data_IF_062082491942
#
_entry.id   IF_062082491942
#
_cell.length_a   1.000
_cell.length_b   1.000
_cell.length_c   1.000
_cell.angle_alpha   90.00
_cell.angle_beta   90.00
_cell.angle_gamma   90.00
#
_symmetry.space_group_name_H-M   'P 1'
#
loop_
_entity.id
_entity.type
_entity.pdbx_description
1 polymer ?
#
# COMPACT_ATOMS: atom_id res chain seq x y z
N UNK A 1 -21.51 71.86 26.88
CA UNK A 1 -20.25 71.45 27.89
C UNK A 1 -18.63 72.14 27.69
N UNK A 2 -17.83 72.13 28.72
CA UNK A 2 -16.28 72.09 28.46
C UNK A 2 -15.48 70.99 28.19
N UNK A 3 -15.62 69.96 27.02
CA UNK A 3 -14.93 68.78 27.30
C UNK A 3 -13.77 68.72 27.74
N UNK A 4 -13.24 67.89 28.90
CA UNK A 4 -12.02 67.93 29.81
C UNK A 4 -11.08 67.20 28.68
N UNK A 5 -9.28 68.05 29.09
CA UNK A 5 -8.68 67.37 28.11
C UNK A 5 -8.22 65.79 28.48
N UNK A 6 -9.07 65.54 29.22
CA UNK A 6 -9.42 63.91 29.57
C UNK A 6 -9.85 63.03 28.83
N UNK A 7 -11.39 63.71 28.86
CA UNK A 7 -11.97 63.40 27.74
C UNK A 7 -11.47 62.83 26.50
N UNK A 8 -10.90 63.94 25.47
CA UNK A 8 -10.54 63.92 24.28
C UNK A 8 -9.49 62.79 23.93
N UNK A 9 -8.91 62.64 25.20
CA UNK A 9 -7.66 61.77 24.81
C UNK A 9 -8.19 60.29 25.42
N UNK A 10 -9.37 60.36 26.28
CA UNK A 10 -10.40 58.76 25.97
C UNK A 10 -10.37 58.39 24.57
N UNK A 11 -11.46 59.55 23.97
CA UNK A 11 -12.03 59.22 22.65
C UNK A 11 -11.11 58.78 21.70
N UNK A 12 -9.96 59.09 21.82
CA UNK A 12 -8.81 59.40 20.72
C UNK A 12 -8.33 58.08 21.25
N UNK A 13 -8.11 57.60 22.57
CA UNK A 13 -7.81 56.26 22.99
C UNK A 13 -8.96 54.96 22.49
N UNK A 14 -10.28 55.27 22.80
CA UNK A 14 -10.83 54.44 21.93
C UNK A 14 -11.01 54.33 20.61
N UNK A 15 -10.54 55.29 19.77
CA UNK A 15 -10.66 55.33 18.19
C UNK A 15 -9.80 54.38 17.52
N UNK A 16 -8.25 54.35 18.57
CA UNK A 16 -7.11 53.59 18.43
C UNK A 16 -7.15 51.90 18.58
N UNK A 17 -8.32 51.94 19.16
CA UNK A 17 -8.52 50.32 19.76
C UNK A 17 -9.54 49.91 19.13
N UNK A 18 -10.41 50.27 18.31
CA UNK A 18 -11.46 50.02 17.29
C UNK A 18 -10.65 49.72 16.33
N UNK A 19 -10.05 50.32 15.33
CA UNK A 19 -8.64 50.23 14.42
C UNK A 19 -8.44 49.31 14.55
N UNK A 20 -8.03 49.09 15.61
CA UNK A 20 -6.70 47.67 15.68
C UNK A 20 -7.81 46.29 15.92
N UNK A 21 -9.07 46.61 16.66
CA UNK A 21 -9.70 45.74 16.48
C UNK A 21 -10.64 45.09 15.04
N UNK A 22 -10.91 45.77 14.34
CA UNK A 22 -10.95 45.97 12.94
C UNK A 22 -9.73 45.24 12.26
N UNK A 23 -8.58 45.51 11.98
CA UNK A 23 -7.19 45.11 11.51
C UNK A 23 -6.83 43.82 12.18
N UNK A 24 -7.32 43.23 13.47
CA UNK A 24 -7.24 41.92 13.79
C UNK A 24 -8.52 40.84 13.41
N UNK A 25 -9.48 41.30 13.27
CA UNK A 25 -10.56 40.72 12.29
C UNK A 25 -10.45 40.41 11.45
N UNK A 26 -10.20 41.16 10.21
CA UNK A 26 -9.79 41.43 8.84
C UNK A 26 -8.78 39.88 8.50
N UNK A 27 -7.93 40.39 9.31
CA UNK A 27 -6.40 39.00 9.11
C UNK A 27 -7.25 37.88 10.02
N UNK A 28 -8.29 37.85 10.45
CA UNK A 28 -8.72 36.51 11.14
C UNK A 28 -9.56 35.74 10.07
N UNK A 29 -10.27 36.88 9.56
CA UNK A 29 -11.41 36.69 9.12
C UNK A 29 -10.50 36.03 7.12
N UNK A 30 -9.75 36.23 6.66
CA UNK A 30 -8.69 36.22 5.71
C UNK A 30 -8.46 34.53 6.06
N UNK A 31 -8.09 34.28 6.81
CA UNK A 31 -7.49 32.96 6.95
C UNK A 31 -8.36 31.76 7.72
N UNK A 32 -9.49 32.18 8.43
CA UNK A 32 -10.51 31.36 9.26
C UNK A 32 -12.04 32.40 9.13
N UNK A 33 -12.25 32.47 7.88
CA UNK A 33 -14.28 33.03 7.58
C UNK A 33 -14.89 32.63 8.59
N UNK A 34 -14.45 31.30 9.24
CA UNK A 34 -15.89 30.97 9.94
C UNK A 34 -16.18 31.46 11.68
N UNK A 35 -14.77 30.94 12.17
CA UNK A 35 -14.23 31.90 13.52
C UNK A 35 -14.28 32.94 13.30
N UNK A 36 -13.85 33.94 12.19
CA UNK A 36 -14.13 35.35 12.20
C UNK A 36 -16.03 35.78 12.33
N UNK A 37 -16.42 35.13 11.72
CA UNK A 37 -17.93 35.10 12.07
C UNK A 37 -18.41 34.77 13.01
N UNK A 38 -17.86 33.75 13.82
CA UNK A 38 -18.63 33.11 15.66
C UNK A 38 -18.16 34.71 16.27
N UNK A 39 -16.88 35.21 15.72
CA UNK A 39 -16.56 36.36 16.56
C UNK A 39 -16.66 37.72 16.51
N UNK A 40 -17.90 38.26 15.44
CA UNK A 40 -18.22 39.30 14.75
C UNK A 40 -19.26 40.31 15.77
N UNK A 41 -20.15 39.57 16.67
CA UNK A 41 -20.20 39.89 18.01
C UNK A 41 -19.39 41.12 18.66
N UNK A 42 -18.32 40.69 19.29
CA UNK A 42 -17.31 41.16 20.10
C UNK A 42 -16.41 42.55 18.93
N UNK A 43 -16.85 42.44 17.55
CA UNK A 43 -16.79 43.97 16.96
C UNK A 43 -17.80 44.58 17.13
N UNK A 44 -19.26 44.25 17.12
CA UNK A 44 -20.01 45.67 17.39
C UNK A 44 -20.23 46.00 18.70
N UNK A 45 -20.19 44.74 19.89
CA UNK A 45 -19.55 45.08 20.60
C UNK A 45 -18.80 46.75 21.61
N UNK A 46 -17.14 46.20 20.75
CA UNK A 46 -16.81 47.16 21.25
C UNK A 46 -17.08 48.52 20.12
N UNK A 47 -17.78 48.84 19.54
CA UNK A 47 -18.24 49.97 18.87
C UNK A 47 -18.99 50.80 19.79
N UNK A 48 -20.08 49.79 19.97
CA UNK A 48 -20.98 50.67 20.87
C UNK A 48 -20.94 51.14 22.27
N UNK A 49 -19.64 50.10 23.23
CA UNK A 49 -19.59 50.48 24.54
C UNK A 49 -18.63 51.67 24.57
N UNK A 50 -18.29 52.37 25.86
CA UNK A 50 -17.89 53.16 25.81
C UNK A 50 -16.80 53.03 27.40
N UNK A 51 -16.93 51.50 28.05
CA UNK A 51 -16.02 50.85 28.66
C UNK A 51 -14.79 50.68 28.32
N UNK A 52 -13.55 51.79 27.81
CA UNK A 52 -11.77 50.68 27.52
C UNK A 52 -11.60 49.74 27.60
N UNK A 53 -11.75 49.14 29.12
CA UNK A 53 -10.93 48.02 29.89
C UNK A 53 -12.05 47.15 28.76
N UNK A 54 -13.33 47.00 28.57
CA UNK A 54 -14.14 45.96 28.10
C UNK A 54 -13.55 46.01 26.43
N UNK A 55 -12.98 47.10 26.10
CA UNK A 55 -12.99 47.39 24.62
C UNK A 55 -11.51 46.73 24.36
N UNK A 56 -10.49 46.95 25.22
CA UNK A 56 -9.69 46.49 25.22
C UNK A 56 -9.16 44.77 25.61
N UNK A 57 -10.47 43.95 26.56
CA UNK A 57 -10.52 43.16 26.54
C UNK A 57 -10.49 41.92 25.50
N UNK A 58 -12.23 42.61 24.67
CA UNK A 58 -12.27 42.12 23.22
C UNK A 58 -10.72 42.11 22.40
N UNK A 59 -10.27 43.70 22.28
CA UNK A 59 -9.34 43.47 21.35
C UNK A 59 -7.73 41.95 21.75
N UNK A 60 -7.86 41.88 23.02
CA UNK A 60 -6.98 40.95 23.08
C UNK A 60 -7.19 39.42 23.30
N UNK A 61 -9.13 39.19 23.38
CA UNK A 61 -9.78 37.95 22.80
C UNK A 61 -9.16 37.79 21.48
N UNK A 62 -9.41 39.08 20.73
CA UNK A 62 -9.52 38.57 19.07
C UNK A 62 -7.79 38.56 18.66
N UNK A 63 -7.04 39.06 18.98
CA UNK A 63 -5.19 38.49 19.00
C UNK A 63 -5.19 37.23 19.30
N UNK A 64 -5.92 36.82 20.45
CA UNK A 64 -5.57 35.44 20.97
C UNK A 64 -6.08 34.15 20.05
N UNK A 65 -7.21 34.33 19.40
CA UNK A 65 -7.95 33.51 18.88
C UNK A 65 -6.73 33.77 17.15
N UNK A 66 -6.64 35.07 16.90
CA UNK A 66 -6.07 35.16 15.39
C UNK A 66 -4.95 34.44 15.69
N UNK A 67 -3.83 34.56 16.30
CA UNK A 67 -2.69 33.79 16.46
C UNK A 67 -2.69 32.43 16.83
N UNK A 68 -3.50 31.79 17.99
CA UNK A 68 -3.84 30.45 17.46
C UNK A 68 -4.62 29.98 16.06
N UNK A 69 -4.95 30.43 15.69
CA UNK A 69 -5.75 30.17 14.31
C UNK A 69 -4.73 30.49 12.94
N UNK A 70 -3.66 31.59 13.31
CA UNK A 70 -2.81 31.31 12.42
C UNK A 70 -1.59 30.42 12.49
N UNK A 71 -1.26 30.63 13.76
CA UNK A 71 -0.52 29.14 14.06
C UNK A 71 -1.05 27.73 13.12
N UNK A 72 -2.50 27.49 12.95
CA UNK A 72 -2.79 26.24 12.42
C UNK A 72 -2.95 26.27 11.25
N UNK A 73 -3.07 27.75 11.12
CA UNK A 73 -3.17 27.76 9.31
C UNK A 73 -1.50 27.83 8.50
N UNK A 74 -0.59 28.14 9.20
CA UNK A 74 0.70 28.18 8.93
C UNK A 74 1.31 26.65 8.94
N UNK A 75 1.20 26.01 9.79
CA UNK A 75 1.35 24.49 9.90
C UNK A 75 0.82 23.93 8.77
N UNK A 76 -0.66 24.13 9.13
CA UNK A 76 -1.50 23.22 7.90
C UNK A 76 -0.85 23.83 6.15
N UNK A 77 -0.23 24.93 5.99
CA UNK A 77 -0.20 25.22 4.67
C UNK A 77 1.46 24.54 4.68
N UNK A 78 2.45 24.70 5.72
CA UNK A 78 3.65 23.67 5.53
C UNK A 78 3.49 22.21 5.21
N UNK A 79 2.52 21.90 6.08
CA UNK A 79 2.57 20.47 5.86
C UNK A 79 1.78 20.44 4.57
N UNK A 80 0.74 21.17 3.67
CA UNK A 80 0.20 20.71 2.48
C UNK A 80 1.70 20.79 1.74
N UNK A 81 2.28 22.05 1.33
CA UNK A 81 3.78 21.70 0.52
C UNK A 81 4.36 20.36 0.42
N UNK A 82 4.53 20.22 1.98
CA UNK A 82 5.26 18.72 2.28
C UNK A 82 5.07 17.71 1.52
N UNK A 83 3.21 17.60 1.43
CA UNK A 83 2.20 16.29 1.24
C UNK A 83 2.34 16.21 -0.44
N UNK A 84 2.84 17.58 -1.11
CA UNK A 84 2.65 17.79 -2.49
C UNK A 84 3.87 16.92 -3.45
N UNK A 85 5.48 16.97 -2.25
CA UNK A 85 6.22 16.20 -3.08
C UNK A 85 5.55 14.48 -3.27
N UNK A 86 4.84 14.32 -2.76
CA UNK A 86 4.20 12.88 -2.64
C UNK A 86 3.06 12.68 -3.53
N UNK A 87 2.77 13.59 -4.08
CA UNK A 87 1.81 13.54 -5.57
C UNK A 87 1.31 12.10 -6.20
N UNK A 88 2.93 12.14 -6.77
CA UNK A 88 3.14 11.11 -7.66
C UNK A 88 2.96 9.81 -7.12
N UNK A 89 3.93 9.87 -6.19
CA UNK A 89 3.89 8.32 -5.66
C UNK A 89 2.72 8.32 -4.86
N UNK A 90 1.89 8.91 -4.66
CA UNK A 90 0.53 8.98 -4.15
C UNK A 90 -0.61 7.57 -5.75
N UNK A 91 -0.30 9.12 -6.71
CA UNK A 91 -0.53 8.22 -8.01
C UNK A 91 -0.14 6.58 -8.23
N UNK A 92 0.87 6.59 -8.26
CA UNK A 92 1.71 5.19 -8.47
C UNK A 92 1.27 3.87 -7.39
N UNK A 93 0.88 4.64 -5.88
CA UNK A 93 0.48 3.75 -5.10
C UNK A 93 -1.21 3.19 -5.12
N UNK A 94 -2.02 4.05 -5.69
CA UNK A 94 -3.13 4.30 -5.61
C UNK A 94 -3.80 4.61 -4.72
N UNK A 95 -3.18 5.70 -3.91
CA UNK A 95 -3.70 5.69 -2.54
C UNK A 95 -4.41 7.46 -2.97
N UNK A 96 -4.59 8.01 -4.34
CA UNK A 96 -4.83 9.12 -4.34
C UNK A 96 -5.91 9.80 -4.08
N UNK A 97 -7.16 9.01 -3.54
CA UNK A 97 -8.13 9.81 -2.62
C UNK A 97 -7.93 10.06 -1.47
N UNK A 98 -6.92 9.34 -0.25
CA UNK A 98 -6.60 9.52 0.95
C UNK A 98 -5.52 11.16 0.62
N UNK A 99 -4.92 10.60 -0.41
CA UNK A 99 -4.22 11.96 -1.02
C UNK A 99 -4.83 13.19 -1.06
N UNK A 100 -5.76 12.93 -1.41
CA UNK A 100 -6.75 14.19 -1.93
C UNK A 100 -7.84 14.88 -0.96
N UNK A 101 -7.93 13.45 0.03
CA UNK A 101 -8.73 14.24 1.31
C UNK A 101 -7.75 14.99 2.46
N UNK A 102 -6.37 14.52 2.51
CA UNK A 102 -5.88 15.44 2.95
C UNK A 102 -5.37 16.80 2.50
N UNK A 103 -5.18 16.82 0.75
CA UNK A 103 -4.93 18.33 0.92
C UNK A 103 -6.23 19.36 0.68
N UNK A 104 -7.15 18.39 0.85
CA UNK A 104 -8.53 19.54 0.75
C UNK A 104 -8.68 20.20 2.24
N UNK A 105 -8.33 19.26 3.77
CA UNK A 105 -8.08 19.69 5.09
C UNK A 105 -8.70 21.09 5.10
N UNK A 106 -9.33 21.98 6.21
CA UNK A 106 -8.83 23.22 6.19
C UNK A 106 -7.95 23.48 7.32
N UNK A 107 -7.67 22.23 8.04
CA UNK A 107 -6.98 21.94 9.47
C UNK A 107 -6.20 20.54 9.36
N UNK A 108 -4.54 20.16 9.30
CA UNK A 108 -3.84 18.83 9.21
C UNK A 108 -3.55 19.02 10.57
N UNK A 109 -3.12 17.47 10.77
CA UNK A 109 -2.46 17.37 12.12
C UNK A 109 -1.09 17.12 11.24
N UNK A 110 0.20 17.02 11.82
CA UNK A 110 1.29 16.14 11.30
C UNK A 110 1.42 14.96 11.24
N UNK A 111 0.84 14.33 12.60
CA UNK A 111 0.38 12.90 13.20
C UNK A 111 -0.09 12.29 11.38
N UNK A 112 -1.26 12.78 11.49
CA UNK A 112 -2.01 11.91 10.24
C UNK A 112 -1.70 12.05 9.02
N UNK A 113 -0.47 13.24 8.57
CA UNK A 113 0.36 13.50 7.24
C UNK A 113 1.41 12.13 7.46
N UNK A 114 2.00 11.97 8.74
CA UNK A 114 3.32 11.24 8.63
C UNK A 114 2.98 9.92 8.67
N UNK A 115 1.75 9.57 9.40
CA UNK A 115 0.56 8.17 9.16
C UNK A 115 0.78 7.95 7.76
N UNK A 116 0.16 8.78 6.84
CA UNK A 116 -0.01 8.61 5.45
C UNK A 116 1.00 8.58 4.47
N UNK A 117 2.68 9.04 4.74
CA UNK A 117 3.33 9.20 4.40
C UNK A 117 4.12 8.00 4.72
N UNK A 118 4.25 7.24 5.63
CA UNK A 118 4.68 5.86 5.76
C UNK A 118 3.55 5.06 5.21
N UNK A 119 2.61 5.06 5.07
CA UNK A 119 1.40 3.96 4.55
C UNK A 119 2.05 3.97 3.09
N UNK A 120 2.11 5.13 2.53
CA UNK A 120 2.85 5.55 0.99
C UNK A 120 4.15 4.47 1.00
N UNK A 121 4.68 5.24 1.32
CA UNK A 121 6.03 4.47 1.30
C UNK A 121 6.13 2.67 1.39
N UNK A 122 5.77 2.07 2.46
CA UNK A 122 5.16 0.73 2.77
C UNK A 122 4.77 0.73 1.58
N UNK A 123 3.41 0.99 0.93
CA UNK A 123 2.70 0.21 -0.44
C UNK A 123 3.85 0.41 -1.40
N UNK A 124 4.57 1.42 -1.62
CA UNK A 124 5.45 1.42 -2.87
C UNK A 124 6.58 0.38 -2.55
N UNK A 125 6.69 0.63 -1.52
CA UNK A 125 7.58 -1.31 -0.85
C UNK A 125 7.33 -2.32 -1.58
N UNK A 126 5.87 -2.69 -1.03
CA UNK A 126 5.12 -3.50 -1.43
C UNK A 126 4.87 -4.25 -2.65
N UNK A 127 4.71 -2.99 -3.52
CA UNK A 127 4.90 -2.95 -5.05
C UNK A 127 5.82 -3.56 -5.40
N UNK A 128 6.78 -2.76 -5.20
CA UNK A 128 8.30 -3.34 -5.61
C UNK A 128 8.54 -4.18 -5.71
N UNK A 129 8.49 -5.26 -4.43
CA UNK A 129 8.82 -6.21 -4.14
C UNK A 129 7.97 -7.37 -4.44
N UNK A 130 6.67 -6.77 -5.12
CA UNK A 130 5.88 -7.68 -6.11
C UNK A 130 6.74 -8.05 -7.39
N UNK A 131 6.69 -6.49 -8.52
CA UNK A 131 7.29 -6.21 -9.50
C UNK A 131 8.86 -7.52 -9.73
N UNK A 132 9.64 -7.45 -8.36
CA UNK A 132 10.43 -8.14 -8.76
C UNK A 132 10.68 -9.51 -8.76
N UNK A 133 9.72 -9.88 -7.89
CA UNK A 133 9.08 -11.46 -7.58
C UNK A 133 8.87 -11.33 -9.00
N UNK A 134 7.49 -11.07 -9.33
CA UNK A 134 7.15 -11.15 -10.79
C UNK A 134 7.97 -11.51 -11.80
N UNK A 135 9.12 -10.46 -12.04
CA UNK A 135 10.44 -10.93 -12.77
C UNK A 135 10.98 -11.61 -12.73
N UNK A 136 11.51 -12.52 -11.17
CA UNK A 136 12.52 -13.41 -10.96
C UNK A 136 11.59 -14.43 -11.80
N UNK A 137 10.26 -14.21 -11.20
CA UNK A 137 9.60 -16.12 -11.54
C UNK A 137 9.11 -15.95 -12.84
N UNK A 138 9.17 -15.14 -13.98
CA UNK A 138 9.39 -15.27 -15.52
C UNK A 138 10.57 -15.21 -15.99
N UNK A 139 11.44 -14.75 -15.47
CA UNK A 139 13.07 -15.03 -15.71
C UNK A 139 13.03 -17.23 -15.80
N UNK A 140 12.68 -17.52 -14.39
CA UNK A 140 12.53 -18.64 -13.92
C UNK A 140 11.80 -19.52 -14.77
N UNK A 141 10.36 -18.77 -14.84
CA UNK A 141 9.42 -20.01 -16.04
C UNK A 141 10.55 -20.07 -17.37
N UNK A 142 10.59 -19.12 -17.80
CA UNK A 142 11.25 -18.45 -19.51
C UNK A 142 12.72 -19.99 -19.40
N UNK A 143 13.55 -20.19 -18.10
CA UNK A 143 14.30 -21.03 -18.25
C UNK A 143 14.00 -22.53 -18.66
N UNK A 144 13.00 -22.88 -17.26
CA UNK A 144 12.32 -24.19 -17.66
C UNK A 144 11.54 -24.09 -18.98
N UNK A 145 11.47 -23.73 -19.07
CA UNK A 145 10.49 -24.07 -20.87
C UNK A 145 11.71 -24.61 -21.79
N UNK A 146 13.01 -23.57 -21.63
CA UNK A 146 14.30 -23.50 -22.57
C UNK A 146 14.29 -25.12 -22.29
N UNK A 147 14.41 -25.76 -21.63
CA UNK A 147 14.68 -27.22 -21.24
C UNK A 147 13.59 -28.05 -21.52
N UNK A 148 12.59 -27.71 -22.47
CA UNK A 148 11.71 -28.53 -22.87
C UNK A 148 10.52 -28.80 -21.68
N UNK A 149 10.47 -27.91 -20.56
CA UNK A 149 9.17 -28.13 -19.98
C UNK A 149 8.26 -27.16 -20.66
N UNK A 150 6.41 -27.45 -20.22
CA UNK A 150 5.76 -26.71 -20.79
C UNK A 150 4.44 -26.78 -19.63
N UNK A 151 4.08 -25.10 -19.95
CA UNK A 151 3.23 -24.39 -19.03
C UNK A 151 1.74 -25.02 -19.44
N UNK A 152 1.04 -25.10 -18.57
CA UNK A 152 -0.39 -25.83 -18.71
C UNK A 152 -1.45 -24.42 -18.72
N UNK A 153 -1.39 -23.60 -18.39
CA UNK A 153 -2.06 -22.29 -17.86
C UNK A 153 -1.44 -20.81 -18.52
N UNK A 154 -2.19 -19.89 -19.24
CA UNK A 154 -1.34 -18.37 -19.69
C UNK A 154 -1.29 -18.05 -18.80
N UNK A 155 -1.73 -18.11 -17.59
CA UNK A 155 -1.77 -16.85 -16.51
C UNK A 155 -1.11 -17.94 -15.44
N UNK A 156 0.08 -18.20 -15.79
CA UNK A 156 0.69 -19.14 -14.33
C UNK A 156 1.84 -18.07 -13.35
N UNK A 157 2.02 -16.93 -14.39
CA UNK A 157 2.62 -16.17 -13.36
C UNK A 157 1.78 -15.53 -12.62
N UNK A 158 0.54 -15.44 -12.68
CA UNK A 158 -0.07 -14.25 -11.86
C UNK A 158 -0.74 -15.56 -10.62
N UNK A 159 -1.14 -16.13 -11.42
CA UNK A 159 -1.49 -17.53 -10.39
C UNK A 159 -0.55 -17.70 -9.00
N UNK A 160 0.83 -18.03 -9.96
CA UNK A 160 1.63 -18.28 -8.54
C UNK A 160 1.96 -17.17 -7.64
N UNK A 161 1.75 -15.95 -8.35
CA UNK A 161 2.61 -14.45 -7.64
C UNK A 161 0.99 -14.79 -6.34
N UNK A 162 0.23 -14.77 -6.58
CA UNK A 162 -0.79 -15.09 -5.45
C UNK A 162 -0.73 -16.50 -4.46
N UNK A 163 0.16 -16.70 -4.66
CA UNK A 163 0.33 -18.05 -3.73
C UNK A 163 -0.30 -19.44 -4.25
N UNK A 164 -0.98 -19.47 -5.44
CA UNK A 164 -1.69 -20.96 -5.84
C UNK A 164 -0.91 -21.80 -6.70
N UNK A 165 -0.98 -22.90 -5.98
CA UNK A 165 -0.42 -24.25 -6.65
C UNK A 165 -0.44 -24.17 -8.15
N UNK A 166 0.83 -24.37 -9.05
CA UNK A 166 0.43 -24.04 -10.85
C UNK A 166 1.51 -25.61 -10.75
N UNK A 167 0.69 -25.98 -11.80
CA UNK A 167 1.84 -26.92 -12.94
C UNK A 167 1.97 -26.93 -13.65
N UNK A 168 3.65 -27.35 -13.91
CA UNK A 168 4.47 -27.15 -15.93
C UNK A 168 4.71 -28.82 -15.56
N UNK A 169 4.56 -29.02 -16.78
CA UNK A 169 4.09 -30.37 -17.78
C UNK A 169 6.08 -30.90 -17.42
N UNK A 170 6.60 -31.82 -17.40
CA UNK A 170 7.85 -32.49 -17.84
C UNK A 170 8.46 -32.82 -18.87
N UNK A 171 9.26 -32.86 -19.35
CA UNK A 171 9.86 -33.78 -20.27
C UNK A 171 9.72 -35.11 -20.26
N UNK A 172 9.74 -35.69 -19.31
CA UNK A 172 9.63 -36.85 -18.78
C UNK A 172 8.55 -37.97 -18.79
N UNK A 173 7.53 -37.35 -19.62
CA UNK A 173 6.73 -38.47 -20.09
C UNK A 173 5.15 -37.58 -19.07
N UNK A 174 3.56 -37.98 -19.32
CA UNK A 174 2.46 -37.03 -19.21
C UNK A 174 2.32 -37.54 -17.77
N UNK A 175 2.63 -38.55 -17.17
CA UNK A 175 2.75 -38.84 -15.61
C UNK A 175 3.73 -37.90 -14.99
N UNK A 176 4.39 -37.06 -15.32
CA UNK A 176 5.42 -36.28 -14.38
C UNK A 176 5.28 -34.85 -14.50
N UNK A 177 4.90 -34.26 -13.68
CA UNK A 177 4.73 -32.72 -13.32
C UNK A 177 5.45 -32.32 -12.37
N UNK A 178 5.84 -30.57 -12.41
CA UNK A 178 6.75 -29.74 -11.79
C UNK A 178 5.17 -29.28 -10.77
N UNK A 179 5.06 -28.72 -9.55
CA UNK A 179 3.93 -28.43 -8.80
C UNK A 179 5.09 -27.16 -8.07
N UNK A 180 4.78 -25.83 -8.78
CA UNK A 180 4.83 -24.41 -8.23
C UNK A 180 3.90 -24.22 -6.98
N UNK A 181 4.78 -23.28 -5.72
CA UNK A 181 3.92 -22.70 -5.00
C UNK A 181 5.29 -21.48 -4.70
N UNK A 182 4.62 -20.10 -4.49
CA UNK A 182 5.21 -19.48 -3.92
C UNK A 182 5.09 -19.26 -2.77
N UNK A 183 5.70 -18.85 -1.44
CA UNK A 183 5.18 -18.64 -0.19
C UNK A 183 6.60 -17.61 0.52
N UNK A 184 6.45 -17.04 1.64
CA UNK A 184 6.84 -15.81 1.98
C UNK A 184 8.00 -16.33 2.63
N UNK A 185 8.96 -17.68 2.49
CA UNK A 185 9.96 -18.04 2.51
C UNK A 185 11.02 -18.54 0.71
N UNK A 186 9.99 -18.41 0.01
CA UNK A 186 10.37 -18.70 -1.41
C UNK A 186 9.43 -19.34 -2.57
N UNK A 187 9.90 -19.84 -3.50
CA UNK A 187 9.82 -21.23 -4.45
C UNK A 187 9.88 -21.60 -4.28
N UNK A 188 8.72 -22.57 -3.94
CA UNK A 188 8.72 -24.31 -3.34
C UNK A 188 8.46 -24.89 -4.95
N UNK A 189 9.03 -25.77 -4.68
CA UNK A 189 9.37 -27.00 -6.42
C UNK A 189 8.93 -28.52 -6.06
N UNK A 190 8.10 -28.83 -6.40
CA UNK A 190 8.18 -30.41 -6.08
C UNK A 190 7.60 -31.16 -7.07
N UNK A 191 8.36 -32.20 -7.24
CA UNK A 191 8.30 -33.17 -8.48
C UNK A 191 7.60 -33.95 -8.19
N UNK A 192 6.73 -34.07 -8.71
CA UNK A 192 5.61 -35.87 -8.46
C UNK A 192 5.76 -36.52 -9.85
N UNK A 193 4.91 -37.79 -9.68
CA UNK A 193 4.41 -38.63 -10.70
C UNK A 193 2.65 -38.71 -10.08
N UNK A 194 2.18 -38.47 -11.35
CA UNK A 194 0.31 -38.92 -10.96
C UNK A 194 0.47 -40.58 -11.19
N UNK A 195 -0.38 -41.09 -10.32
CA UNK A 195 -0.77 -42.77 -10.59
C UNK A 195 -1.60 -43.08 -9.85
N UNK A 196 -2.45 -43.96 -10.41
CA UNK A 196 -3.87 -44.59 -9.92
C UNK A 196 -3.60 -45.01 -8.55
N UNK A 197 -2.55 -45.98 -7.84
CA UNK A 197 -2.09 -46.23 -6.52
C UNK A 197 -1.17 -46.71 -6.55
N UNK A 198 -0.57 -45.84 -5.56
CA UNK A 198 1.20 -45.73 -5.03
C UNK A 198 1.49 -47.18 -4.82
N UNK A 199 0.73 -48.12 -4.14
CA UNK A 199 0.80 -49.03 -3.51
C UNK A 199 0.88 -50.12 -4.83
N UNK A 200 0.47 -50.30 -5.96
CA UNK A 200 0.69 -50.94 -6.86
C UNK A 200 1.71 -51.17 -7.88
N UNK A 201 2.83 -49.87 -7.71
CA UNK A 201 3.99 -49.91 -8.17
C UNK A 201 4.92 -50.33 -7.82
N UNK A 202 5.46 -51.11 -8.72
CA UNK A 202 6.76 -52.62 -8.46
C UNK A 202 8.06 -51.68 -8.04
N UNK A 203 8.66 -52.29 -7.70
CA UNK A 203 10.15 -51.68 -7.17
C UNK A 203 10.96 -50.99 -8.18
N UNK A 204 10.81 -51.75 -9.61
CA UNK A 204 11.39 -51.32 -10.50
C UNK A 204 10.82 -49.89 -11.27
N UNK A 205 9.32 -49.92 -11.27
CA UNK A 205 9.45 -48.16 -10.93
C UNK A 205 9.58 -47.36 -10.83
N UNK A 206 9.42 -47.73 -8.87
CA UNK A 206 9.69 -47.01 -8.10
C UNK A 206 11.65 -46.30 -8.55
N UNK A 207 12.88 -47.22 -8.55
CA UNK A 207 14.35 -47.03 -9.25
C UNK A 207 14.00 -46.05 -10.18
N UNK A 208 13.09 -46.39 -11.19
CA UNK A 208 12.98 -45.53 -12.48
C UNK A 208 12.79 -44.12 -12.49
N UNK A 209 11.88 -43.96 -11.71
CA UNK A 209 10.91 -42.14 -11.35
C UNK A 209 12.33 -42.19 -10.03
N UNK A 210 12.95 -42.44 -9.08
CA UNK A 210 14.37 -41.74 -8.64
C UNK A 210 14.87 -41.73 -9.53
N UNK A 211 15.33 -42.43 -10.74
CA UNK A 211 16.48 -41.86 -11.63
C UNK A 211 15.86 -40.63 -12.38
N UNK A 212 14.54 -40.81 -12.82
CA UNK A 212 13.91 -39.47 -13.62
C UNK A 212 14.08 -37.99 -12.80
N UNK A 213 13.91 -38.44 -11.36
CA UNK A 213 13.91 -37.28 -10.36
C UNK A 213 15.34 -36.72 -10.35
N UNK A 214 16.40 -37.35 -10.28
CA UNK A 214 17.75 -36.71 -10.59
C UNK A 214 17.83 -36.29 -11.75
N UNK A 215 17.50 -36.67 -13.23
CA UNK A 215 17.13 -35.95 -14.16
C UNK A 215 16.94 -34.45 -13.77
N UNK A 216 15.87 -34.39 -12.87
CA UNK A 216 15.10 -33.11 -12.32
C UNK A 216 15.75 -32.37 -11.41
N UNK A 217 16.45 -32.93 -10.81
CA UNK A 217 17.21 -31.91 -9.60
C UNK A 217 18.90 -31.89 -10.60
N UNK A 218 19.31 -32.29 -11.47
CA UNK A 218 20.13 -31.83 -12.28
C UNK A 218 19.74 -30.23 -13.36
N UNK A 219 18.46 -30.37 -13.69
CA UNK A 219 18.20 -29.42 -14.67
C UNK A 219 17.48 -28.11 -13.82
N UNK A 220 17.61 -28.40 -12.57
CA UNK A 220 16.79 -27.61 -11.28
C UNK A 220 18.38 -26.82 -11.04
N UNK A 221 19.82 -27.84 -11.24
CA UNK A 221 21.02 -26.75 -10.56
C UNK A 221 20.94 -26.01 -12.06
N UNK A 222 20.92 -26.48 -12.67
CA UNK A 222 21.28 -25.39 -14.40
C UNK A 222 20.75 -24.43 -14.33
N UNK A 223 19.40 -24.31 -13.61
CA UNK A 223 18.42 -23.37 -14.32
C UNK A 223 18.75 -22.19 -12.80
N UNK A 224 19.65 -23.01 -11.49
CA UNK A 224 19.87 -22.21 -10.41
C UNK A 224 21.03 -21.29 -11.02
N UNK A 225 22.15 -22.25 -11.54
CA UNK A 225 22.79 -21.07 -12.11
C UNK A 225 23.11 -20.36 -12.97
N UNK A 226 21.87 -20.46 -14.04
CA UNK A 226 21.39 -19.57 -14.80
C UNK A 226 21.18 -18.22 -14.25
N UNK A 227 20.06 -18.15 -13.39
CA UNK A 227 19.27 -17.29 -12.86
C UNK A 227 20.45 -16.57 -11.72
N UNK A 228 21.52 -17.23 -11.34
CA UNK A 228 22.33 -16.62 -10.61
C UNK A 228 23.70 -15.51 -11.33
N UNK A 229 23.80 -16.22 -12.62
CA UNK A 229 24.38 -15.19 -13.54
C UNK A 229 23.34 -13.82 -13.87
N UNK A 230 22.48 -14.07 -14.01
CA UNK A 230 21.68 -12.87 -14.15
C UNK A 230 21.13 -12.21 -12.71
N UNK A 231 21.55 -12.39 -11.15
CA UNK A 231 21.56 -11.65 -9.93
C UNK A 231 20.33 -12.09 -9.82
N UNK A 232 19.74 -13.14 -9.49
CA UNK A 232 18.77 -13.91 -8.84
C UNK A 232 19.53 -15.29 -8.27
N UNK A 233 19.33 -15.44 -7.02
CA UNK A 233 19.51 -16.53 -5.71
C UNK A 233 18.20 -17.07 -5.59
N UNK A 234 18.03 -18.41 -5.80
CA UNK A 234 17.29 -19.16 -5.49
C UNK A 234 17.85 -19.86 -4.62
N UNK A 235 17.25 -19.30 -3.30
CA UNK A 235 17.67 -20.35 -1.95
C UNK A 235 17.15 -21.72 -1.67
N UNK A 236 18.06 -22.57 -1.40
CA UNK A 236 17.99 -24.20 -1.30
C UNK A 236 17.84 -24.03 0.50
N UNK A 237 16.67 -23.77 1.21
CA UNK A 237 16.59 -23.61 2.37
C UNK A 237 15.99 -25.20 3.01
N UNK A 238 15.73 -25.51 2.21
CA UNK A 238 14.98 -27.30 2.40
C UNK A 238 15.07 -28.41 1.01
N UNK A 239 15.78 -28.76 0.88
CA UNK A 239 15.97 -30.01 -0.37
C UNK A 239 15.97 -31.25 0.31
N UNK A 240 14.86 -32.17 -0.62
CA UNK A 240 14.76 -33.65 -0.11
C UNK A 240 14.85 -34.08 -1.34
N UNK A 241 16.21 -34.75 -1.07
CA UNK A 241 16.91 -36.11 -2.37
C UNK A 241 15.84 -36.62 -3.01
N UNK A 242 15.69 -37.43 -4.07
CA UNK A 242 14.47 -38.68 -4.41
C UNK A 242 14.84 -39.91 -3.80
N UNK A 243 16.14 -40.12 -3.47
CA UNK A 243 16.17 -41.36 -2.75
C UNK A 243 15.41 -40.99 -1.33
N UNK A 244 15.53 -40.54 -0.76
CA UNK A 244 14.85 -40.22 0.43
C UNK A 244 13.15 -40.08 0.48
N UNK A 245 13.20 -39.15 -0.38
CA UNK A 245 11.46 -39.40 -0.66
C UNK A 245 11.20 -38.73 -2.19
N UNK A 246 10.39 -39.72 -3.11
CA UNK A 246 9.91 -39.22 -3.87
C UNK A 246 7.90 -38.80 -3.91
N UNK A 247 7.53 -38.26 -4.31
CA UNK A 247 6.17 -37.65 -4.39
C UNK A 247 4.76 -38.50 -5.44
N UNK A 248 4.23 -39.26 -4.77
CA UNK A 248 2.81 -39.36 -5.86
C UNK A 248 1.98 -39.14 -5.66
N UNK A 249 1.15 -38.84 -6.47
CA UNK A 249 -0.11 -37.82 -6.33
C UNK A 249 -1.69 -38.86 -7.05
N UNK A 250 -2.69 -39.69 -6.46
CA UNK A 250 -3.75 -40.19 -7.13
C UNK A 250 -4.16 -38.92 -8.14
N UNK A 251 -4.28 -39.76 -9.32
CA UNK A 251 -5.08 -39.09 -10.93
C UNK A 251 -6.70 -38.44 -10.68
N UNK A 252 -7.06 -39.32 -9.78
CA UNK A 252 -8.40 -38.61 -9.23
C UNK A 252 -8.58 -36.91 -8.32
N UNK A 253 -7.42 -36.99 -7.55
CA UNK A 253 -7.43 -35.74 -6.72
C UNK A 253 -6.60 -34.89 -7.57
N UNK A 254 -6.52 -34.61 -8.61
CA UNK A 254 -5.58 -33.74 -9.59
C UNK A 254 -6.87 -33.48 -10.31
N UNK A 255 -8.38 -33.95 -10.53
CA UNK A 255 -9.38 -33.20 -11.56
C UNK A 255 -10.35 -32.28 -10.58
N UNK A 256 -10.56 -32.60 -9.31
CA UNK A 256 -11.07 -32.25 -8.29
C UNK A 256 -10.19 -30.77 -7.90
N UNK A 257 -8.58 -31.15 -7.82
CA UNK A 257 -8.14 -29.65 -7.40
C UNK A 257 -8.42 -28.51 -8.89
N UNK A 258 -8.43 -28.56 -9.71
CA UNK A 258 -8.59 -28.29 -10.79
C UNK A 258 -10.08 -27.97 -10.73
N UNK A 259 -11.26 -28.92 -10.70
CA UNK A 259 -12.39 -27.78 -10.69
C UNK A 259 -12.69 -27.11 -9.50
N UNK A 260 -11.72 -27.44 -8.48
CA UNK A 260 -12.35 -26.91 -6.95
C UNK A 260 -11.23 -25.11 -7.77
N UNK A 261 -10.48 -25.05 -8.05
CA UNK A 261 -9.65 -23.81 -8.32
C UNK A 261 -10.47 -23.14 -9.30
N UNK A 262 -11.48 -23.44 -10.40
CA UNK A 262 -12.36 -22.89 -11.60
C UNK A 262 -13.44 -22.51 -10.91
N UNK A 263 -13.85 -23.21 -9.58
CA UNK A 263 -15.71 -22.69 -9.14
C UNK A 263 -15.10 -21.64 -8.24
N UNK A 264 -13.57 -21.40 -7.29
CA UNK A 264 -13.41 -20.16 -6.59
C UNK A 264 -13.12 -18.80 -7.65
N UNK A 265 -12.82 -18.79 -8.77
CA UNK A 265 -12.51 -17.89 -10.09
C UNK A 265 -13.99 -17.12 -10.10
N UNK A 266 -14.89 -18.36 -10.95
CA UNK A 266 -16.22 -17.91 -11.04
C UNK A 266 -17.10 -17.10 -9.51
N UNK A 267 -16.95 -17.46 -8.37
CA UNK A 267 -17.91 -16.96 -7.38
C UNK A 267 -16.85 -15.20 -6.92
N UNK A 268 -15.69 -15.67 -7.39
CA UNK A 268 -15.08 -14.40 -6.92
C UNK A 268 -15.81 -13.23 -8.14
N UNK A 269 -15.47 -13.60 -9.38
CA UNK A 269 -15.91 -12.58 -10.37
C UNK A 269 -17.67 -12.26 -9.77
N UNK A 270 -18.35 -13.45 -9.94
CA UNK A 270 -19.60 -12.67 -9.01
C UNK A 270 -19.78 -11.63 -7.84
N UNK A 271 -18.50 -12.16 -7.30
CA UNK A 271 -19.00 -11.28 -5.59
C UNK A 271 -18.19 -9.48 -6.27
N UNK A 272 -17.35 -9.61 -7.34
CA UNK A 272 -17.42 -7.86 -8.07
C UNK A 272 -18.16 -7.75 -8.96
N UNK A 273 -19.29 -8.39 -9.16
CA UNK A 273 -20.31 -7.48 -10.38
C UNK A 273 -21.79 -7.14 -9.34
N UNK A 274 -21.42 -7.59 -8.09
CA UNK A 274 -22.81 -7.19 -7.42
C UNK A 274 -22.48 -6.40 -6.13
N UNK A 275 -21.58 -5.78 -6.43
CA UNK A 275 -21.23 -4.55 -5.77
C UNK A 275 -21.06 -3.23 -6.33
#
# INVERSE_FOLDING_TARGET
ERITEKEIVEVIEKQRILEKIEAVFDKLKAINPELAEEKRQLVVEAAEIDDIQRIRLILEDLKMNYINTRRLYIQTQVLKNDLKVFEKLAEETGMQKEFNKLKNMSILNREEVDNFIKNLLNRKRQIMDQERRRGSLEKFINKVMELGYSVIKDDLIGELSTGKIVEIKTPFGEDYMLRLKYEDDGLKIMFVRYVEDEKNLSEYEKRRDIAIAKKWCSDYEKIKQLLSQEGITIEDKIRIEPETRFYYIKREKAEITNKQQDIKKIDMQKRQRSV
#
